data_IF_714227481442
#
_entry.id   IF_714227481442
#
_cell.length_a   1.000
_cell.length_b   1.000
_cell.length_c   1.000
_cell.angle_alpha   90.00
_cell.angle_beta   90.00
_cell.angle_gamma   90.00
#
_symmetry.space_group_name_H-M   'P 1'
#
loop_
_entity.id
_entity.type
_entity.pdbx_description
1 polymer ?
#
# COMPACT_ATOMS: atom_id res chain seq x y z
N UNK A 1 -0.70 -28.95 -8.12
CA UNK A 1 -0.66 -28.06 -8.93
C UNK A 1 -1.88 -26.79 -8.19
N UNK A 2 -0.77 -26.42 -7.20
CA UNK A 2 -2.39 -25.22 -6.68
C UNK A 2 -0.87 -23.66 -5.99
N UNK A 3 -0.23 -23.19 -7.45
CA UNK A 3 0.20 -21.81 -6.83
C UNK A 3 -0.68 -20.87 -7.07
N UNK A 4 -1.17 -20.62 -6.01
CA UNK A 4 -2.60 -19.32 -6.02
C UNK A 4 -1.37 -18.37 -5.06
N UNK A 5 -0.46 -17.77 -5.93
CA UNK A 5 1.20 -17.08 -5.51
C UNK A 5 0.03 -16.01 -5.98
N UNK A 6 -0.40 -15.22 -4.66
CA UNK A 6 -0.34 -13.50 -5.09
C UNK A 6 -0.55 -12.76 -6.34
N UNK A 7 -1.82 -12.91 -7.22
CA UNK A 7 -2.05 -12.03 -7.96
C UNK A 7 -2.83 -10.76 -7.79
N UNK A 8 -2.80 -10.61 -6.40
CA UNK A 8 -3.28 -9.03 -5.44
C UNK A 8 -1.55 -8.92 -5.38
N UNK A 9 -0.99 -8.18 -6.05
CA UNK A 9 -0.13 -7.40 -5.66
C UNK A 9 -0.46 -6.08 -4.45
N UNK A 10 0.45 -5.08 -4.31
CA UNK A 10 -0.17 -3.96 -3.85
C UNK A 10 -1.91 -3.67 -3.93
N UNK A 11 -2.14 -2.93 -4.80
CA UNK A 11 -3.82 -3.01 -4.93
C UNK A 11 -4.86 -3.97 -4.34
N UNK A 12 -4.51 -5.52 -4.46
CA UNK A 12 -5.37 -6.33 -3.97
C UNK A 12 -4.91 -6.20 -2.36
N UNK A 13 -4.25 -6.27 -1.66
CA UNK A 13 -3.55 -6.48 -0.80
C UNK A 13 -4.37 -5.06 0.23
N UNK A 14 -4.14 -4.18 -0.41
CA UNK A 14 -4.75 -3.26 0.49
C UNK A 14 -6.50 -2.80 0.01
N UNK A 15 -6.93 -3.15 -0.68
CA UNK A 15 -8.07 -3.22 -0.71
C UNK A 15 -8.91 -4.11 0.43
N UNK A 16 -8.24 -5.36 0.51
CA UNK A 16 -8.82 -6.22 1.12
C UNK A 16 -8.76 -5.44 2.88
N UNK A 17 -8.03 -4.96 2.98
CA UNK A 17 -6.69 -4.47 4.48
C UNK A 17 -7.59 -3.26 4.40
N UNK A 18 -7.66 -2.39 3.70
CA UNK A 18 -9.01 -1.27 4.14
C UNK A 18 -10.38 -1.47 4.36
N UNK A 19 -10.58 -2.87 3.60
CA UNK A 19 -12.27 -3.26 3.53
C UNK A 19 -12.25 -3.22 5.20
N UNK A 20 -11.51 -4.55 5.42
CA UNK A 20 -11.42 -4.98 6.70
C UNK A 20 -11.32 -4.15 7.85
N UNK A 21 -10.21 -3.09 7.65
CA UNK A 21 -9.99 -2.43 8.54
C UNK A 21 -11.22 -1.15 8.92
N UNK A 22 -12.08 -0.50 7.83
CA UNK A 22 -12.75 0.85 7.72
C UNK A 22 -13.88 -0.50 8.61
N UNK A 23 -14.31 -0.88 8.48
CA UNK A 23 -15.29 -2.08 9.20
C UNK A 23 -15.37 -1.92 10.63
N UNK A 24 -14.28 -1.80 11.34
CA UNK A 24 -13.94 -2.29 12.91
C UNK A 24 -13.72 -1.01 13.03
N UNK A 25 -12.75 0.30 12.48
CA UNK A 25 -11.73 1.12 12.84
C UNK A 25 -12.72 2.65 12.79
N UNK A 26 -13.35 2.68 11.72
CA UNK A 26 -14.62 3.80 10.87
C UNK A 26 -13.63 4.95 10.47
N UNK A 27 -11.77 4.79 11.05
CA UNK A 27 -11.00 6.03 10.61
C UNK A 27 -10.34 5.59 9.02
N UNK A 28 -11.03 6.08 7.82
CA UNK A 28 -10.21 6.22 6.43
C UNK A 28 -8.76 6.47 6.94
N UNK A 29 -8.24 7.69 7.26
CA UNK A 29 -6.63 7.50 7.76
C UNK A 29 -6.12 6.35 8.01
N UNK A 30 -6.34 6.26 9.29
CA UNK A 30 -5.81 5.36 10.34
C UNK A 30 -5.82 3.73 9.23
N UNK A 31 -7.08 3.14 8.54
CA UNK A 31 -6.44 1.78 7.77
C UNK A 31 -6.00 2.62 6.20
N UNK A 32 -5.69 3.36 6.00
CA UNK A 32 -4.85 3.42 5.19
C UNK A 32 -3.46 3.28 5.54
N UNK A 33 -3.41 3.88 6.33
CA UNK A 33 -2.01 3.79 7.02
C UNK A 33 -1.28 2.56 7.68
N UNK A 34 -2.48 1.97 8.22
CA UNK A 34 -2.41 0.89 8.35
C UNK A 34 -1.80 -0.11 7.42
N UNK A 35 -2.74 -0.17 6.13
CA UNK A 35 -2.43 -0.98 4.82
C UNK A 35 -1.88 -0.83 4.05
N UNK A 36 -0.98 0.33 4.16
CA UNK A 36 0.44 0.64 3.60
C UNK A 36 1.75 -0.26 3.77
N UNK A 37 1.51 -1.05 5.05
CA UNK A 37 2.58 -2.29 4.91
C UNK A 37 2.44 -3.23 4.25
N UNK A 38 1.07 -3.17 2.90
CA UNK A 38 1.45 -3.85 1.89
C UNK A 38 2.03 -4.23 0.84
N UNK A 39 3.17 -2.87 1.03
CA UNK A 39 4.39 -2.34 0.16
C UNK A 39 5.17 -3.63 0.35
N UNK A 40 5.79 -3.70 1.81
CA UNK A 40 6.35 -4.60 1.64
C UNK A 40 6.36 -5.91 2.03
N UNK A 41 5.00 -6.09 2.30
CA UNK A 41 4.45 -7.78 2.80
C UNK A 41 3.18 -8.28 1.11
N UNK A 42 3.63 -7.85 -0.01
CA UNK A 42 2.85 -8.59 -0.68
C UNK A 42 2.83 -10.31 -0.97
N UNK A 43 4.19 -10.73 -0.34
CA UNK A 43 4.89 -12.25 -1.20
C UNK A 43 5.75 -13.06 -0.26
N UNK A 44 5.57 -12.42 1.14
CA UNK A 44 6.50 -12.79 2.23
C UNK A 44 7.99 -13.23 2.02
N UNK A 45 8.24 -12.01 1.54
CA UNK A 45 10.31 -12.19 1.05
C UNK A 45 10.52 -10.63 1.83
N UNK A 46 11.81 -10.96 2.31
CA UNK A 46 12.46 -9.89 3.08
C UNK A 46 12.48 -8.18 1.97
N UNK A 47 12.04 -7.18 2.86
CA UNK A 47 11.61 -5.85 2.21
C UNK A 47 13.24 -5.58 2.24
N UNK A 48 13.33 -4.37 0.98
CA UNK A 48 15.05 -3.96 0.62
C UNK A 48 14.31 -2.51 1.35
N UNK A 49 15.95 -1.93 0.73
CA UNK A 49 16.04 -0.51 1.14
C UNK A 49 15.00 0.23 0.35
N UNK A 50 14.58 0.24 -0.88
CA UNK A 50 13.43 0.44 -1.76
C UNK A 50 12.35 0.44 -0.96
N UNK A 51 11.80 -0.79 -0.50
CA UNK A 51 10.71 -1.00 0.16
C UNK A 51 10.41 -0.15 0.97
N UNK A 52 11.63 -0.36 1.88
CA UNK A 52 10.82 0.85 2.92
C UNK A 52 10.68 1.88 2.59
N UNK A 53 11.61 3.02 1.62
CA UNK A 53 12.01 4.22 1.01
C UNK A 53 9.63 4.17 0.59
N UNK A 54 9.42 3.40 -0.19
CA UNK A 54 8.55 3.82 -1.01
C UNK A 54 7.13 3.16 -0.05
N UNK A 55 7.58 3.08 1.12
CA UNK A 55 6.59 3.03 2.15
C UNK A 55 6.56 4.19 3.39
N UNK A 56 7.79 4.17 3.27
CA UNK A 56 7.46 6.13 4.50
C UNK A 56 7.09 7.41 3.55
N UNK A 57 7.28 7.35 1.81
CA UNK A 57 6.71 8.14 1.18
C UNK A 57 5.23 8.02 1.00
N UNK A 58 4.47 6.63 0.75
CA UNK A 58 3.46 6.16 0.67
C UNK A 58 2.58 6.86 2.15
N UNK A 59 3.10 6.31 3.31
CA UNK A 59 2.62 7.06 3.74
C UNK A 59 2.48 8.28 4.48
N UNK A 60 3.40 8.78 3.96
CA UNK A 60 3.27 10.35 4.28
C UNK A 60 2.31 11.21 3.30
N UNK A 61 2.65 10.95 2.16
CA UNK A 61 1.61 11.11 0.63
C UNK A 61 0.35 10.87 0.34
N UNK A 62 -0.14 9.27 0.36
CA UNK A 62 -0.94 8.57 -0.39
C UNK A 62 -2.15 8.60 0.80
N UNK A 63 -1.92 8.64 2.28
CA UNK A 63 -2.83 8.51 3.32
C UNK A 63 -4.35 8.97 3.27
N UNK A 64 -3.99 10.31 2.73
CA UNK A 64 -5.30 10.63 2.71
C UNK A 64 -6.22 10.51 1.46
N UNK A 65 -5.80 10.07 0.54
CA UNK A 65 -6.38 9.29 -0.87
C UNK A 65 -7.82 9.13 -0.65
N UNK A 66 -7.80 7.68 0.71
CA UNK A 66 -8.99 6.67 0.87
C UNK A 66 -9.76 7.23 1.56
N UNK A 67 -11.16 7.20 1.25
CA UNK A 67 -12.16 7.83 1.99
C UNK A 67 -12.42 6.70 2.69
N UNK A 68 -14.04 7.14 3.56
CA UNK A 68 -14.93 6.04 4.49
C UNK A 68 -15.58 5.02 3.46
N UNK A 69 -16.23 5.65 2.28
CA UNK A 69 -17.03 5.10 1.35
C UNK A 69 -16.10 4.37 0.28
N UNK A 70 -15.18 5.17 -0.22
CA UNK A 70 -14.16 4.45 -1.49
C UNK A 70 -12.85 4.64 -0.66
N UNK A 71 -12.33 3.47 -1.11
CA UNK A 71 -10.30 2.87 -0.98
C UNK A 71 -9.80 3.77 -1.82
N UNK A 72 -10.50 3.99 -2.94
CA UNK A 72 -9.97 4.76 -4.54
C UNK A 72 -8.68 3.92 -4.59
N UNK A 73 -8.55 2.44 -4.56
CA UNK A 73 -7.29 1.72 -4.63
C UNK A 73 -6.25 2.30 -6.11
N UNK A 74 -6.97 2.23 -6.98
CA UNK A 74 -6.30 2.68 -8.16
C UNK A 74 -5.56 3.93 -7.95
N UNK A 75 -6.07 4.94 -7.27
CA UNK A 75 -5.59 6.68 -7.37
C UNK A 75 -4.12 6.22 -6.25
N UNK A 76 -4.64 5.37 -4.79
CA UNK A 76 -3.69 4.81 -4.06
C UNK A 76 -2.44 3.97 -4.39
N UNK A 77 -2.23 3.46 -5.49
CA UNK A 77 -1.36 2.28 -6.58
C UNK A 77 -0.88 3.73 -7.38
N UNK A 78 -1.70 4.18 -7.88
CA UNK A 78 -0.49 5.43 -8.58
C UNK A 78 0.43 6.26 -7.54
N UNK A 79 -0.60 6.49 -6.84
CA UNK A 79 0.32 7.40 -5.46
C UNK A 79 1.83 6.42 -5.10
N UNK A 80 1.66 5.28 -4.78
CA UNK A 80 2.55 4.37 -4.17
C UNK A 80 3.47 4.37 -5.31
N UNK A 81 3.10 4.21 -7.09
CA UNK A 81 3.87 4.42 -7.65
C UNK A 81 5.20 5.54 -8.35
N UNK A 82 4.19 6.37 -7.87
CA UNK A 82 5.17 7.57 -7.79
C UNK A 82 6.03 7.93 -6.83
N UNK A 83 5.76 7.46 -5.39
CA UNK A 83 7.00 7.08 -4.87
C UNK A 83 7.94 6.19 -4.85
N UNK A 84 7.80 5.27 -5.73
CA UNK A 84 8.54 4.35 -6.27
C UNK A 84 9.25 4.63 -7.33
N UNK A 85 9.31 5.47 -7.89
CA UNK A 85 10.09 6.31 -8.79
C UNK A 85 10.88 7.16 -8.16
N UNK A 86 10.50 8.22 -7.45
CA UNK A 86 11.00 9.03 -6.38
C UNK A 86 12.09 8.36 -6.09
N UNK A 87 11.95 6.75 -5.12
CA UNK A 87 13.18 6.28 -4.47
C UNK A 87 13.64 5.91 -5.16
N UNK A 88 13.66 5.47 -6.75
CA UNK A 88 14.79 4.89 -7.59
C UNK A 88 15.81 6.11 -8.22
N UNK A 89 15.12 7.30 -7.78
CA UNK A 89 16.30 8.65 -8.28
C UNK A 89 17.10 9.19 -6.95
N UNK A 90 17.17 8.28 -5.82
CA UNK A 90 17.69 8.61 -4.96
C UNK A 90 19.41 8.01 -4.99
N UNK A 91 19.88 7.62 -5.95
CA UNK A 91 21.13 7.11 -6.16
C UNK A 91 21.95 8.37 -6.87
N UNK A 92 22.87 9.12 -6.24
CA UNK A 92 23.68 9.69 -6.66
C UNK A 92 25.11 8.72 -6.95
#
# INVERSE_FOLDING_TARGET
>A
MLARQSTAGFPGCYAKCFGQCIITTFSPIKCALQCMTCIINPSGLQPNSHDYCKLGCAMNACTNISTRENPDVPKVTSCVDSCSEMCTMESP
#
